data_IF_772626686960
#
_entry.id   IF_772626686960
#
_cell.length_a   1.000
_cell.length_b   1.000
_cell.length_c   1.000
_cell.angle_alpha   90.00
_cell.angle_beta   90.00
_cell.angle_gamma   90.00
#
_symmetry.space_group_name_H-M   'P 1'
#
loop_
_entity.id
_entity.type
_entity.pdbx_description
1 polymer ?
#
# COMPACT_ATOMS: atom_id res chain seq x y z
N UNK A 1 -1.03 -8.26 -15.78
CA UNK A 1 -0.43 -7.75 -14.61
C UNK A 1 -2.19 -7.22 -13.97
N UNK A 2 -3.20 -7.38 -14.76
CA UNK A 2 -4.60 -7.55 -13.92
C UNK A 2 -4.44 -7.54 -12.41
N UNK A 3 -3.84 -8.69 -12.28
CA UNK A 3 -3.81 -9.53 -10.90
C UNK A 3 -3.48 -8.54 -9.55
N UNK A 4 -2.69 -7.12 -10.24
CA UNK A 4 -1.98 -6.48 -8.64
C UNK A 4 -2.92 -5.36 -9.09
N UNK A 5 -3.63 -4.77 -10.06
CA UNK A 5 -4.67 -3.40 -10.28
C UNK A 5 -5.96 -3.92 -9.71
N UNK A 6 -6.46 -4.84 -10.11
CA UNK A 6 -8.14 -4.70 -9.94
C UNK A 6 -8.07 -5.90 -8.74
N UNK A 7 -9.32 -6.48 -8.48
CA UNK A 7 -9.47 -7.28 -7.33
C UNK A 7 -10.12 -8.63 -7.58
N UNK A 8 -9.36 -9.35 -8.71
CA UNK A 8 -9.39 -10.47 -9.38
C UNK A 8 -8.45 -11.74 -8.62
N UNK A 9 -9.17 -12.64 -8.57
CA UNK A 9 -8.29 -13.88 -7.67
C UNK A 9 -7.42 -14.32 -9.16
N UNK A 10 -6.18 -15.09 -8.94
CA UNK A 10 -5.02 -15.79 -9.47
C UNK A 10 -6.31 -16.47 -10.74
N UNK A 11 -6.85 -17.28 -10.48
CA UNK A 11 -8.00 -17.98 -10.90
C UNK A 11 -8.73 -17.01 -11.89
N UNK A 12 -9.20 -16.54 -11.81
CA UNK A 12 -9.75 -15.16 -12.72
C UNK A 12 -9.35 -14.78 -13.53
N UNK A 13 -7.72 -14.89 -13.25
CA UNK A 13 -6.74 -13.96 -14.09
C UNK A 13 -6.26 -14.64 -15.23
N UNK A 14 -6.27 -16.54 -15.28
CA UNK A 14 -6.04 -17.58 -15.77
C UNK A 14 -7.33 -17.83 -16.49
N UNK A 15 -8.83 -17.44 -16.01
CA UNK A 15 -9.77 -17.52 -17.00
C UNK A 15 -9.49 -15.96 -17.99
N UNK A 16 -9.28 -14.70 -17.44
CA UNK A 16 -9.09 -14.16 -18.54
C UNK A 16 -8.08 -13.81 -19.53
N UNK A 17 -7.20 -14.95 -19.20
CA UNK A 17 -5.89 -14.83 -20.02
C UNK A 17 -6.54 -16.61 -21.22
N UNK A 18 -6.75 -16.98 -20.66
CA UNK A 18 -7.70 -18.13 -21.72
C UNK A 18 -8.37 -17.57 -22.58
N UNK A 19 -9.10 -16.90 -22.15
CA UNK A 19 -10.46 -15.67 -23.11
C UNK A 19 -9.47 -14.76 -24.62
N UNK A 20 -7.92 -15.09 -23.99
CA UNK A 20 -7.11 -14.57 -24.82
C UNK A 20 -6.21 -14.64 -25.68
N UNK A 21 -6.58 -16.68 -25.82
CA UNK A 21 -5.61 -17.36 -26.44
C UNK A 21 -4.32 -17.93 -25.29
N UNK A 22 -4.12 -17.33 -24.12
CA UNK A 22 -3.05 -17.29 -23.08
C UNK A 22 -3.28 -18.67 -22.18
N UNK A 23 -2.69 -19.64 -22.65
CA UNK A 23 -2.71 -20.89 -21.90
C UNK A 23 -1.88 -21.09 -21.04
N UNK A 24 -2.19 -20.32 -19.75
CA UNK A 24 -1.36 -20.57 -18.35
C UNK A 24 -2.24 -21.00 -16.87
N UNK A 25 -1.60 -21.38 -16.04
CA UNK A 25 -2.06 -21.96 -15.20
C UNK A 25 -2.09 -21.04 -14.33
N UNK A 26 -2.97 -20.99 -12.87
CA UNK A 26 -2.59 -19.93 -12.09
C UNK A 26 -1.96 -19.81 -10.91
N UNK A 27 -0.87 -21.26 -11.18
CA UNK A 27 0.70 -21.13 -10.25
C UNK A 27 1.35 -20.33 -11.28
N UNK A 28 1.34 -20.11 -12.67
CA UNK A 28 2.43 -19.72 -13.26
C UNK A 28 2.20 -18.27 -13.14
N UNK A 29 1.18 -17.66 -13.05
CA UNK A 29 0.58 -16.47 -12.41
C UNK A 29 1.16 -15.83 -11.07
N UNK A 30 0.95 -17.02 -10.49
CA UNK A 30 1.36 -16.44 -8.97
C UNK A 30 3.18 -16.96 -8.70
N UNK A 31 3.54 -17.85 -9.66
CA UNK A 31 5.20 -17.50 -9.60
C UNK A 31 5.84 -15.90 -10.35
N UNK A 32 4.93 -15.98 -11.48
CA UNK A 32 5.45 -14.28 -12.05
C UNK A 32 5.39 -13.44 -11.12
N UNK A 33 3.93 -13.36 -10.21
CA UNK A 33 3.74 -12.36 -9.37
C UNK A 33 4.90 -12.20 -7.99
N UNK A 34 5.15 -13.59 -7.67
CA UNK A 34 6.45 -13.59 -6.84
C UNK A 34 8.09 -13.06 -7.23
N UNK A 35 8.28 -13.26 -8.40
CA UNK A 35 8.86 -13.04 -9.27
C UNK A 35 9.59 -11.51 -9.60
N UNK A 36 8.03 -10.88 -10.39
CA UNK A 36 8.35 -9.74 -10.94
C UNK A 36 7.88 -8.79 -9.83
N UNK A 37 6.84 -9.07 -9.60
CA UNK A 37 6.42 -8.27 -8.17
C UNK A 37 6.89 -7.38 -7.66
N UNK A 38 8.46 -7.57 -6.52
CA UNK A 38 9.11 -7.19 -5.83
C UNK A 38 9.96 -6.10 -7.09
N UNK A 39 10.46 -6.08 -8.36
CA UNK A 39 10.98 -5.77 -9.11
C UNK A 39 10.31 -4.26 -9.40
N UNK A 40 8.84 -4.62 -10.01
CA UNK A 40 8.16 -3.50 -10.41
C UNK A 40 8.17 -2.67 -9.11
N UNK A 41 7.63 -3.21 -7.97
CA UNK A 41 7.33 -2.49 -6.74
C UNK A 41 8.44 -1.43 -6.38
N UNK A 42 9.82 -2.23 -6.44
CA UNK A 42 10.79 -1.17 -6.22
C UNK A 42 11.14 0.14 -7.18
N UNK A 43 11.41 -0.33 -8.08
CA UNK A 43 11.20 0.81 -9.32
C UNK A 43 10.26 2.02 -9.58
N UNK A 44 8.81 1.38 -8.98
CA UNK A 44 8.04 2.59 -9.02
C UNK A 44 8.03 3.21 -7.74
N UNK A 45 8.98 2.81 -6.45
CA UNK A 45 8.74 3.43 -5.42
C UNK A 45 10.23 4.25 -5.67
N UNK A 46 11.55 3.79 -6.27
CA UNK A 46 11.81 4.66 -6.69
C UNK A 46 12.15 6.20 -7.61
N UNK A 47 11.34 5.54 -8.46
CA UNK A 47 10.88 6.80 -9.49
C UNK A 47 10.02 7.96 -8.72
N UNK A 48 9.17 7.28 -8.03
CA UNK A 48 7.97 7.75 -7.32
C UNK A 48 9.08 8.76 -5.72
N UNK A 49 9.93 8.30 -5.30
CA UNK A 49 10.51 9.07 -4.31
C UNK A 49 11.28 10.69 -4.94
N UNK A 50 11.89 10.01 -5.50
CA UNK A 50 13.12 10.92 -7.04
C UNK A 50 11.73 12.21 -7.21
N UNK A 51 10.82 11.73 -7.54
CA UNK A 51 9.74 13.02 -7.97
C UNK A 51 9.27 13.96 -6.66
N UNK A 52 9.43 12.95 -5.86
CA UNK A 52 8.77 14.06 -4.13
C UNK A 52 7.32 14.19 -4.17
N UNK A 53 6.49 12.56 -5.11
CA UNK A 53 5.14 12.55 -5.08
C UNK A 53 3.79 12.62 -3.85
N UNK A 54 4.99 12.39 -2.50
CA UNK A 54 4.05 12.24 -1.12
C UNK A 54 4.12 13.75 -0.84
N UNK A 55 3.13 13.92 0.20
CA UNK A 55 3.19 15.08 0.99
C UNK A 55 3.30 14.69 2.47
N UNK A 56 3.92 15.84 2.86
CA UNK A 56 4.57 15.73 4.50
C UNK A 56 4.14 16.86 5.10
N UNK A 57 2.88 17.01 4.83
CA UNK A 57 1.54 18.19 5.67
C UNK A 57 1.09 17.19 6.31
N UNK A 58 0.25 15.85 6.36
CA UNK A 58 -0.29 14.84 7.36
C UNK A 58 -0.26 14.12 6.64
N UNK A 59 0.36 12.99 7.65
CA UNK A 59 0.44 11.48 7.80
C UNK A 59 -0.82 11.00 8.56
N UNK A 60 -1.27 9.88 7.95
CA UNK A 60 -2.46 8.86 8.92
C UNK A 60 -1.90 7.82 8.90
N UNK A 61 -1.74 7.00 10.31
CA UNK A 61 -1.09 5.85 10.75
C UNK A 61 -2.40 5.30 11.58
N UNK A 62 -2.36 3.79 11.01
CA UNK A 62 -3.60 3.11 11.02
C UNK A 62 -2.95 1.49 11.33
N UNK A 63 -4.02 0.77 11.45
CA UNK A 63 -3.48 -1.03 12.22
C UNK A 63 -4.77 -1.44 11.00
N UNK A 64 -4.43 -2.52 10.56
CA UNK A 64 -5.62 -3.26 10.37
C UNK A 64 -5.65 -4.86 10.36
N UNK A 65 -6.66 -5.39 11.19
CA UNK A 65 -6.78 -6.97 11.73
C UNK A 65 -6.56 -8.07 10.36
N UNK A 66 -5.36 -8.69 10.32
CA UNK A 66 -5.46 -9.64 9.02
C UNK A 66 -5.74 -11.21 9.71
N UNK A 67 -6.08 -12.08 9.13
CA UNK A 67 -6.01 -13.51 9.46
C UNK A 67 -5.46 -14.34 8.75
N UNK A 68 -3.90 -15.23 9.27
CA UNK A 68 -2.82 -15.87 8.57
C UNK A 68 -3.22 -17.23 9.33
N UNK A 69 -3.39 -18.35 8.68
CA UNK A 69 -3.85 -19.66 9.29
C UNK A 69 -4.54 -19.63 10.71
N UNK A 70 -5.62 -18.92 11.06
CA UNK A 70 -6.11 -19.07 12.08
C UNK A 70 -5.64 -17.65 12.98
N UNK A 71 -4.67 -17.49 13.04
CA UNK A 71 -3.51 -16.53 13.63
C UNK A 71 -3.94 -15.23 13.62
N UNK A 72 -4.29 -13.90 14.91
CA UNK A 72 -4.42 -12.97 14.46
C UNK A 72 -2.54 -12.13 14.07
N UNK A 73 -3.13 -11.49 13.09
CA UNK A 73 -1.85 -10.37 12.66
C UNK A 73 -1.94 -8.89 12.45
N UNK A 74 -1.27 -8.38 12.51
CA UNK A 74 -1.48 -6.49 11.96
C UNK A 74 -1.14 -6.06 10.89
N UNK A 75 -1.78 -5.74 10.05
CA UNK A 75 -0.87 -4.80 8.93
C UNK A 75 -0.99 -3.56 8.97
N UNK A 76 0.12 -2.91 9.19
CA UNK A 76 0.39 -1.34 9.99
C UNK A 76 1.11 -0.72 8.54
N UNK A 77 0.24 0.67 8.27
CA UNK A 77 -0.06 1.37 7.29
C UNK A 77 0.38 3.07 7.70
N UNK A 78 0.94 3.43 6.89
CA UNK A 78 0.88 4.86 6.44
C UNK A 78 0.84 5.58 5.56
N UNK A 79 -0.25 6.71 5.59
CA UNK A 79 -0.62 7.18 4.54
C UNK A 79 -0.89 8.97 4.21
N UNK A 80 -0.39 9.76 3.65
CA UNK A 80 -0.55 10.78 3.74
C UNK A 80 -1.70 11.49 3.08
N UNK A 81 -2.11 12.94 3.62
CA UNK A 81 -3.41 13.07 3.06
C UNK A 81 -4.09 13.13 1.45
N UNK A 82 -2.85 12.81 0.37
CA UNK A 82 -3.55 12.78 -0.70
C UNK A 82 -3.45 10.97 -1.03
N UNK A 83 -3.56 10.12 -0.07
CA UNK A 83 -4.40 9.03 0.16
C UNK A 83 -3.05 8.05 -0.83
N UNK A 84 -1.41 8.62 -0.87
CA UNK A 84 -0.84 7.70 -1.24
C UNK A 84 -0.12 6.87 -0.10
N UNK A 85 0.00 5.99 -0.17
CA UNK A 85 0.56 4.78 0.87
C UNK A 85 2.39 5.12 1.26
N UNK A 86 2.36 5.37 2.37
CA UNK A 86 4.47 5.98 2.39
C UNK A 86 4.68 4.35 2.81
N UNK A 87 4.49 3.91 3.97
CA UNK A 87 4.36 2.58 4.34
C UNK A 87 3.97 2.00 4.80
N UNK A 88 4.24 0.19 4.57
CA UNK A 88 2.70 -0.35 4.58
C UNK A 88 4.41 -2.02 5.08
N UNK A 89 3.51 -2.65 6.27
CA UNK A 89 3.90 -4.04 6.41
C UNK A 89 3.52 -4.74 7.74
N UNK A 90 3.48 -6.01 7.60
CA UNK A 90 2.55 -6.96 8.64
C UNK A 90 3.70 -7.84 9.66
N UNK A 91 2.83 -7.85 11.19
CA UNK A 91 3.99 -7.97 11.95
C UNK A 91 2.87 -9.51 13.16
N UNK A 92 3.17 -10.16 14.22
CA UNK A 92 2.28 -10.64 15.03
C UNK A 92 1.96 -9.67 15.65
N UNK A 93 2.30 -8.78 16.41
CA UNK A 93 2.41 -7.97 17.74
C UNK A 93 1.65 -6.92 17.45
N UNK A 94 0.73 -6.04 18.33
CA UNK A 94 0.43 -4.74 17.68
C UNK A 94 0.99 -4.01 19.01
N UNK A 95 2.35 -4.11 18.95
CA UNK A 95 3.55 -3.18 19.62
C UNK A 95 3.92 -2.00 19.40
N UNK A 96 4.89 -1.25 20.70
CA UNK A 96 5.57 0.00 20.15
C UNK A 96 6.72 -0.49 19.22
N UNK A 97 7.40 -0.98 18.91
CA UNK A 97 8.35 -1.63 18.48
C UNK A 97 7.98 -1.73 16.57
N UNK A 98 6.99 -2.01 16.50
CA UNK A 98 6.54 -2.14 15.41
C UNK A 98 5.46 -0.60 14.58
N UNK A 99 5.03 0.13 15.56
CA UNK A 99 4.64 1.45 15.53
C UNK A 99 5.99 2.85 15.27
N UNK A 100 6.83 2.43 16.24
CA UNK A 100 8.18 3.20 15.83
C UNK A 100 8.94 2.63 14.84
N UNK A 101 8.61 1.83 14.32
CA UNK A 101 9.22 0.81 12.73
C UNK A 101 8.70 1.62 12.13
N UNK A 102 7.13 1.78 11.59
CA UNK A 102 6.75 2.31 10.46
C UNK A 102 7.13 3.80 10.97
N UNK A 103 6.97 4.62 11.79
CA UNK A 103 7.56 5.98 11.61
C UNK A 103 9.00 6.29 11.43
N UNK A 104 9.83 5.21 11.82
CA UNK A 104 11.41 5.58 11.05
C UNK A 104 11.77 5.35 9.53
N UNK A 105 10.36 3.76 9.63
CA UNK A 105 10.74 4.12 7.76
C UNK A 105 9.95 4.84 6.75
N UNK A 106 9.05 5.30 7.27
CA UNK A 106 8.48 6.15 7.04
C UNK A 106 9.50 7.64 6.85
N UNK A 107 9.73 7.88 7.60
CA UNK A 107 10.47 9.49 7.92
C UNK A 107 11.57 9.45 6.81
N UNK A 108 12.40 8.18 7.40
CA UNK A 108 13.58 8.07 6.24
C UNK A 108 13.71 8.12 5.30
N UNK A 109 12.19 8.24 4.49
CA UNK A 109 12.07 8.21 3.14
C UNK A 109 11.38 9.39 2.55
N UNK A 110 10.64 9.49 3.21
CA UNK A 110 9.42 10.54 2.52
C UNK A 110 9.63 12.33 3.44
N UNK A 111 10.69 12.38 4.77
CA UNK A 111 11.00 13.17 5.68
C UNK A 111 10.40 13.27 6.42
N UNK A 112 10.12 14.77 7.20
CA UNK A 112 9.66 14.43 8.71
C UNK A 112 8.29 14.95 7.96
N UNK A 113 7.00 14.66 9.16
CA UNK A 113 5.87 15.17 8.82
C UNK A 113 6.05 16.42 10.20
N UNK A 114 4.60 17.38 9.15
CA UNK A 114 4.22 18.49 10.35
C UNK A 114 3.01 17.74 11.46
N UNK A 115 2.30 17.16 10.81
CA UNK A 115 0.99 16.39 11.40
C UNK A 115 0.76 14.68 11.24
N UNK A 116 0.81 14.52 12.31
CA UNK A 116 0.57 12.59 12.76
C UNK A 116 -0.78 12.40 13.31
N UNK A 117 -1.78 11.68 12.51
CA UNK A 117 -2.61 11.40 12.79
C UNK A 117 -2.72 9.96 13.26
N UNK A 118 -3.27 9.42 14.43
CA UNK A 118 -3.56 7.86 14.77
C UNK A 118 -4.67 8.07 15.18
N UNK A 119 -4.66 6.70 15.45
CA UNK A 119 -6.01 6.01 16.54
C UNK A 119 -4.92 6.19 17.76
N UNK A 120 -6.03 6.14 18.88
CA UNK A 120 -5.84 6.36 20.04
C UNK A 120 -5.05 5.14 21.02
N UNK A 121 -4.63 4.24 19.93
CA UNK A 121 -3.62 2.96 20.36
C UNK A 121 -2.13 3.47 20.85
N UNK A 122 -2.45 3.06 22.45
CA UNK A 122 -0.62 3.36 23.46
C UNK A 122 0.57 3.34 22.35
N UNK A 123 0.55 2.53 21.66
CA UNK A 123 2.09 2.37 20.85
C UNK A 123 2.41 3.31 19.78
N UNK A 124 1.29 4.08 19.52
CA UNK A 124 1.60 4.92 18.83
C UNK A 124 1.94 6.19 19.80
N UNK A 125 1.53 6.40 20.38
CA UNK A 125 2.29 7.78 21.55
C UNK A 125 3.31 7.65 22.14
N UNK A 126 3.47 6.53 22.83
CA UNK A 126 5.19 5.64 23.46
C UNK A 126 6.13 5.42 22.16
N UNK A 127 5.83 5.24 21.12
CA UNK A 127 6.59 5.31 19.81
C UNK A 127 7.01 6.91 19.53
N UNK A 128 5.83 7.97 19.73
CA UNK A 128 5.94 9.01 18.92
C UNK A 128 6.58 10.22 19.78
N UNK A 129 6.70 9.34 21.61
CA UNK A 129 7.48 10.21 22.56
C UNK A 129 9.13 9.74 22.61
N UNK A 130 9.34 8.75 21.68
CA UNK A 130 10.75 8.09 21.63
C UNK A 130 11.49 9.12 20.28
N UNK A 131 10.49 9.15 20.13
CA UNK A 131 11.35 10.16 18.71
C UNK A 131 11.03 11.90 18.90
N UNK A 132 10.52 12.05 19.52
CA UNK A 132 10.56 13.78 19.79
C UNK A 132 9.15 14.30 19.04
N UNK A 133 8.13 13.56 18.75
CA UNK A 133 7.26 13.66 18.05
C UNK A 133 5.74 13.94 18.20
N UNK A 134 6.09 13.83 19.66
CA UNK A 134 4.61 13.66 20.55
C UNK A 134 4.12 15.09 20.12
N UNK A 135 4.17 16.30 20.07
CA UNK A 135 3.83 17.43 19.98
C UNK A 135 2.66 17.37 18.41
N UNK A 136 3.39 16.58 17.94
CA UNK A 136 2.53 16.73 16.05
C UNK A 136 1.23 15.29 15.92
N UNK A 137 0.90 15.18 17.05
CA UNK A 137 -0.10 13.92 17.04
C UNK A 137 -1.25 14.71 17.09
N UNK A 138 -2.23 14.65 16.03
CA UNK A 138 -3.67 14.70 16.41
C UNK A 138 -4.37 13.35 16.50
N UNK A 139 -5.25 13.11 17.45
CA UNK A 139 -6.16 12.19 17.72
C UNK A 139 -7.69 12.67 17.78
N UNK A 140 -8.48 12.47 16.89
CA UNK A 140 -10.27 13.11 17.02
C UNK A 140 -10.73 11.88 16.12
N UNK A 141 -12.20 12.57 16.41
CA UNK A 141 -13.37 11.31 15.91
C UNK A 141 -13.54 11.82 14.38
N UNK A 142 -13.18 10.74 13.21
CA UNK A 142 -12.95 11.32 12.19
C UNK A 142 -11.92 11.54 11.55
N UNK A 143 -10.98 11.91 12.17
CA UNK A 143 -9.66 12.70 11.33
C UNK A 143 -8.80 11.10 11.03
N UNK A 144 -8.91 9.86 11.55
CA UNK A 144 -8.31 8.59 10.69
C UNK A 144 -9.00 8.38 9.73
N UNK A 145 -10.27 8.62 9.15
CA UNK A 145 -10.82 8.02 7.79
C UNK A 145 -10.38 7.94 6.96
N UNK A 146 -9.41 8.91 6.53
CA UNK A 146 -8.09 8.71 6.02
C UNK A 146 -7.73 7.32 5.57
N UNK A 147 -6.99 6.89 6.25
CA UNK A 147 -6.90 5.44 6.66
C UNK A 147 -7.60 4.14 6.91
N UNK A 148 -8.54 4.43 7.26
CA UNK A 148 -9.52 3.41 7.00
C UNK A 148 -9.51 3.15 5.94
N UNK A 149 -10.34 4.38 4.80
CA UNK A 149 -10.52 4.06 3.76
C UNK A 149 -9.44 3.78 2.42
N UNK A 150 -8.51 4.01 3.40
CA UNK A 150 -7.15 3.27 2.13
C UNK A 150 -6.84 1.51 2.56
N UNK A 151 -7.40 1.41 3.34
CA UNK A 151 -7.83 -0.39 4.11
C UNK A 151 -8.57 -0.65 2.60
N UNK A 152 -9.45 -0.23 2.28
CA UNK A 152 -11.08 -0.73 1.48
C UNK A 152 -9.93 -1.87 0.09
N UNK A 153 -9.69 -1.01 -0.74
CA UNK A 153 -9.25 -1.53 -1.68
C UNK A 153 -8.22 -2.67 -1.50
N UNK A 154 -7.45 -2.73 -0.24
CA UNK A 154 -6.59 -3.91 -0.18
C UNK A 154 -7.16 -4.97 0.76
N UNK A 155 -8.23 -4.83 1.22
CA UNK A 155 -9.43 -5.61 1.88
C UNK A 155 -10.19 -6.76 0.93
N UNK A 156 -10.53 -5.57 -0.45
CA UNK A 156 -11.26 -6.04 -1.41
C UNK A 156 -10.37 -7.31 -2.42
N UNK A 157 -9.41 -7.08 -2.32
CA UNK A 157 -8.32 -8.17 -2.78
C UNK A 157 -7.62 -9.20 -2.05
N UNK A 158 -7.95 -9.05 -0.57
CA UNK A 158 -7.01 -9.38 0.51
C UNK A 158 -8.45 -10.75 0.53
N UNK A 159 -9.50 -10.20 0.36
CA UNK A 159 -10.96 -11.12 0.43
C UNK A 159 -10.73 -12.02 -1.05
N UNK A 160 -10.80 -11.64 -2.50
CA UNK A 160 -10.98 -12.04 -3.42
C UNK A 160 -9.59 -13.56 -3.40
N UNK A 161 -8.49 -12.78 -2.89
CA UNK A 161 -7.28 -14.20 -2.57
C UNK A 161 -7.93 -15.45 -1.55
N UNK A 162 -9.09 -15.58 -1.11
CA UNK A 162 -9.34 -16.15 0.34
C UNK A 162 -8.60 -16.54 1.45
N UNK A 163 -8.07 -14.98 1.88
CA UNK A 163 -6.88 -14.58 2.42
C UNK A 163 -5.37 -15.54 2.18
N UNK A 164 -4.35 -14.87 2.91
CA UNK A 164 -2.87 -15.80 2.97
C UNK A 164 -2.52 -16.55 3.91
N UNK A 165 -1.62 -17.63 3.64
CA UNK A 165 -1.10 -18.75 4.42
C UNK A 165 0.16 -18.29 5.23
N UNK A 166 0.56 -17.40 4.60
CA UNK A 166 2.21 -16.96 4.78
C UNK A 166 2.56 -15.47 5.39
N UNK A 167 3.08 -15.48 6.18
CA UNK A 167 3.31 -13.76 6.58
C UNK A 167 3.91 -13.30 5.30
N UNK A 168 5.27 -13.97 5.15
CA UNK A 168 5.93 -13.44 3.89
C UNK A 168 5.13 -13.36 2.79
N UNK A 169 4.03 -14.45 2.52
CA UNK A 169 3.41 -13.71 1.43
C UNK A 169 2.36 -12.61 1.44
N UNK A 170 2.07 -12.62 2.29
CA UNK A 170 1.26 -11.38 2.82
C UNK A 170 1.82 -10.06 2.70
N UNK A 171 3.18 -10.02 3.59
CA UNK A 171 4.20 -9.05 3.42
C UNK A 171 4.09 -8.17 2.08
N UNK A 172 5.04 -9.32 1.72
CA UNK A 172 5.32 -9.27 -0.35
C UNK A 172 3.72 -8.66 -1.19
N UNK A 173 2.94 -9.29 -0.93
CA UNK A 173 1.35 -8.76 -1.22
C UNK A 173 1.47 -7.13 -0.61
N UNK A 174 1.57 -6.66 0.34
CA UNK A 174 1.01 -5.44 0.83
C UNK A 174 2.04 -4.45 0.36
N UNK A 175 3.73 -4.68 0.15
CA UNK A 175 4.91 -3.71 -0.34
C UNK A 175 4.23 -3.54 -1.92
N UNK A 176 4.10 -4.74 -2.98
CA UNK A 176 4.37 -4.45 -4.11
C UNK A 176 2.12 -3.80 -4.30
N UNK A 177 1.27 -4.39 -3.61
CA UNK A 177 -0.01 -3.59 -3.89
C UNK A 177 -0.26 -1.94 -3.49
N UNK A 178 0.87 -1.68 -2.45
CA UNK A 178 1.20 -0.06 -2.12
C UNK A 178 1.69 0.51 -3.31
N UNK A 179 2.59 0.28 -3.77
CA UNK A 179 3.46 0.93 -4.94
C UNK A 179 2.16 0.76 -6.22
N UNK A 180 1.85 -0.27 -6.79
CA UNK A 180 1.09 -0.50 -7.42
C UNK A 180 -0.46 0.47 -7.30
N UNK A 181 -0.97 1.04 -6.43
CA UNK A 181 -1.65 1.69 -5.78
C UNK A 181 -1.23 2.86 -5.96
N UNK A 182 -0.14 3.12 -5.45
CA UNK A 182 0.31 4.61 -5.51
C UNK A 182 0.80 5.19 -7.11
N UNK A 183 1.13 4.02 -7.89
CA UNK A 183 1.16 4.21 -9.49
C UNK A 183 0.38 4.55 -9.98
N UNK A 184 -0.95 4.33 -9.55
CA UNK A 184 -2.39 4.41 -10.58
C UNK A 184 -3.35 5.36 -10.12
N UNK A 185 -2.82 5.96 -8.84
CA UNK A 185 -3.87 6.51 -7.99
C UNK A 185 -3.50 8.14 -7.92
N UNK A 186 -3.44 9.14 -8.74
CA UNK A 186 -3.18 10.57 -9.54
C UNK A 186 -3.99 11.35 -9.29
N UNK A 187 -4.28 11.87 -8.14
CA UNK A 187 -4.94 13.27 -7.47
C UNK A 187 -6.49 12.88 -6.94
N UNK A 188 -6.73 13.37 -6.05
CA UNK A 188 -7.91 13.32 -5.66
C UNK A 188 -8.92 14.60 -5.64
N UNK A 189 -7.99 15.53 -5.88
CA UNK A 189 -9.06 16.66 -6.64
C UNK A 189 -9.75 16.59 -7.72
N UNK A 190 -10.24 17.58 -7.62
CA UNK A 190 -11.37 17.58 -8.65
C UNK A 190 -10.29 18.28 -9.87
N UNK A 191 -9.99 17.32 -10.63
CA UNK A 191 -9.33 17.51 -11.89
C UNK A 191 -10.29 17.71 -13.12
N UNK A 192 -9.82 18.22 -13.56
CA UNK A 192 -10.33 18.42 -15.22
C UNK A 192 -10.50 17.33 -15.84
N UNK A 193 -11.50 16.52 -16.77
CA UNK A 193 -11.75 15.54 -17.60
C UNK A 193 -10.35 15.30 -18.43
N UNK A 194 -9.81 16.32 -19.14
CA UNK A 194 -8.56 16.18 -20.01
C UNK A 194 -7.54 15.93 -19.01
N UNK A 195 -7.62 16.28 -17.99
CA UNK A 195 -6.17 16.12 -16.59
C UNK A 195 -6.19 14.63 -16.07
N UNK A 196 -7.52 14.01 -15.97
CA UNK A 196 -7.79 12.88 -15.17
C UNK A 196 -7.60 11.64 -16.49
N UNK A 197 -7.49 12.22 -18.13
CA UNK A 197 -6.81 11.07 -19.70
C UNK A 197 -5.78 11.36 -19.61
N UNK A 198 -5.16 12.11 -19.38
CA UNK A 198 -3.69 12.69 -19.42
C UNK A 198 -2.72 11.72 -18.26
N UNK A 199 -2.96 11.91 -17.19
CA UNK A 199 -2.44 11.19 -15.90
C UNK A 199 -2.37 9.95 -16.06
N UNK A 200 -4.28 9.02 -16.46
CA UNK A 200 -4.13 7.57 -16.41
C UNK A 200 -3.13 7.26 -17.89
N UNK A 201 -2.98 8.04 -19.03
CA UNK A 201 -2.26 7.79 -20.38
C UNK A 201 -0.82 7.61 -19.46
N UNK A 202 -0.52 8.51 -18.99
CA UNK A 202 0.62 8.85 -18.29
C UNK A 202 1.26 7.35 -17.34
N UNK A 203 0.41 7.50 -16.83
CA UNK A 203 0.46 6.03 -15.67
C UNK A 203 0.39 5.02 -16.69
N UNK A 204 -0.03 4.48 -17.54
CA UNK A 204 -0.26 3.41 -18.63
C UNK A 204 1.02 3.27 -19.27
N UNK A 205 1.39 4.65 -19.87
CA UNK A 205 2.82 4.71 -20.26
C UNK A 205 4.23 4.19 -19.58
N UNK A 206 3.93 4.41 -18.77
CA UNK A 206 5.09 4.17 -17.45
C UNK A 206 5.23 2.88 -16.95
N UNK A 207 3.73 2.46 -17.24
CA UNK A 207 3.79 1.14 -16.58
C UNK A 207 4.28 0.33 -17.15
N UNK A 208 3.64 0.44 -19.03
CA UNK A 208 4.19 -0.03 -20.36
C UNK A 208 5.88 -0.22 -20.39
N UNK A 209 6.77 1.07 -20.03
CA UNK A 209 8.04 0.94 -19.99
C UNK A 209 8.63 0.20 -18.92
N UNK A 210 8.19 0.15 -17.79
CA UNK A 210 8.50 -0.81 -16.77
C UNK A 210 8.57 -2.32 -16.86
N UNK A 211 7.47 -2.79 -17.15
CA UNK A 211 7.04 -4.55 -18.32
C UNK A 211 7.89 -4.43 -19.45
N UNK A 212 9.01 -3.54 -20.03
CA UNK A 212 9.74 -3.80 -21.22
C UNK A 212 10.77 -3.93 -21.31
N UNK A 213 11.72 -3.23 -19.85
CA UNK A 213 12.93 -2.91 -19.52
C UNK A 213 13.27 -4.78 -18.40
#
# INVERSE_FOLDING_TARGET
MLYVRFPLSLRNVEDLLHERGVDVSHETIRFWWHRFGPLFAAEIRKRRIEGMRSSRWRWHLDEMFVRINGERHYLWRAIDHEGEVLESFVTKTRDRKAALKLLKKAMRRHGRPEVIVTDRLRSYGAALKEIGASQRQETGRWLNNRAENSHLPFRRRERAMSRFRRMRSLQKFAAVHASVSNHFNHDRSLSSRPHFKANRAAALAEWRGLCAE
#
